data_IF_198971528490
#
_entry.id   IF_198971528490
#
_cell.length_a   1.000
_cell.length_b   1.000
_cell.length_c   1.000
_cell.angle_alpha   90.00
_cell.angle_beta   90.00
_cell.angle_gamma   90.00
#
_symmetry.space_group_name_H-M   'P 1'
#
loop_
_entity.id
_entity.type
_entity.pdbx_description
1 polymer ?
#
# COMPACT_ATOMS: atom_id res chain seq x y z
N UNK A 1 32.27 23.48 11.38
CA UNK A 1 31.25 23.89 10.92
C UNK A 1 30.08 23.24 10.84
N UNK A 2 29.23 23.25 12.07
CA UNK A 2 28.25 22.42 12.83
C UNK A 2 27.19 22.26 11.06
N UNK A 3 27.22 20.89 10.96
CA UNK A 3 26.40 20.60 10.21
C UNK A 3 24.96 20.34 10.94
N UNK A 4 24.19 21.17 11.44
CA UNK A 4 23.07 21.00 12.19
C UNK A 4 22.19 19.55 12.14
N UNK A 5 22.57 18.77 12.95
CA UNK A 5 21.81 17.24 12.73
C UNK A 5 20.24 17.57 12.52
N UNK A 6 19.62 17.48 11.46
CA UNK A 6 18.24 17.63 11.37
C UNK A 6 17.34 16.30 12.11
N UNK A 7 17.01 16.57 12.57
CA UNK A 7 16.12 15.84 14.03
C UNK A 7 14.67 15.89 13.75
N UNK A 8 13.80 14.67 13.93
CA UNK A 8 12.71 14.29 14.30
C UNK A 8 11.90 15.73 14.92
N UNK A 9 12.31 16.48 15.25
CA UNK A 9 12.09 17.92 15.95
C UNK A 9 11.70 18.62 14.78
N UNK A 10 12.10 18.62 13.99
CA UNK A 10 12.29 20.15 12.87
C UNK A 10 10.98 19.05 11.94
N UNK A 11 10.72 18.08 11.27
CA UNK A 11 9.68 17.24 10.97
C UNK A 11 8.76 17.75 11.76
N UNK A 12 8.69 18.17 13.24
CA UNK A 12 7.18 17.92 14.05
C UNK A 12 7.11 19.56 14.05
N UNK A 13 7.69 20.40 14.00
CA UNK A 13 7.55 22.02 13.49
C UNK A 13 6.77 22.09 12.42
N UNK A 14 7.22 21.31 11.42
CA UNK A 14 6.62 21.62 9.97
C UNK A 14 4.86 21.07 10.17
N UNK A 15 4.78 20.12 10.98
CA UNK A 15 3.47 19.13 10.93
C UNK A 15 2.89 19.97 11.62
N UNK A 16 1.34 20.04 11.41
CA UNK A 16 0.35 21.05 12.28
C UNK A 16 -0.81 22.05 11.80
N UNK A 17 0.05 22.19 10.61
CA UNK A 17 -0.33 23.54 9.40
C UNK A 17 -1.64 23.14 8.12
N UNK A 18 -1.06 21.96 8.09
CA UNK A 18 -1.46 21.62 6.50
C UNK A 18 -1.98 19.83 5.84
N UNK A 19 -3.08 19.89 4.91
CA UNK A 19 -3.16 18.50 4.92
C UNK A 19 -1.96 18.01 3.95
N UNK A 20 -2.25 15.99 4.06
CA UNK A 20 -1.12 15.48 3.87
C UNK A 20 -0.37 15.84 2.35
N UNK A 21 -1.28 15.95 1.60
CA UNK A 21 -0.58 16.30 0.61
C UNK A 21 0.09 17.75 0.21
N UNK A 22 -0.44 18.57 1.17
CA UNK A 22 0.56 20.25 1.13
C UNK A 22 1.66 19.97 1.56
N UNK A 23 1.91 18.82 2.25
CA UNK A 23 3.62 18.36 3.47
C UNK A 23 4.14 18.03 2.18
N UNK A 24 4.33 17.98 0.91
CA UNK A 24 5.18 16.87 -0.40
C UNK A 24 4.98 18.39 -1.29
N UNK A 25 6.21 17.92 -1.96
CA UNK A 25 6.14 18.51 -3.73
C UNK A 25 7.47 19.70 -3.25
N UNK A 26 7.86 20.66 -4.59
CA UNK A 26 8.58 21.79 -4.61
C UNK A 26 8.03 22.91 -3.47
N UNK A 27 9.20 23.01 -2.78
CA UNK A 27 8.89 24.48 -1.81
C UNK A 27 7.67 23.84 -0.85
N UNK A 28 7.54 22.63 -0.37
CA UNK A 28 6.73 22.47 0.69
C UNK A 28 7.35 22.31 1.95
N UNK A 29 6.72 22.39 3.22
CA UNK A 29 6.96 22.75 4.55
C UNK A 29 8.13 21.40 4.91
N UNK A 30 8.17 20.47 4.03
CA UNK A 30 9.04 19.23 4.39
C UNK A 30 10.37 19.20 3.37
N UNK A 31 10.08 20.08 2.04
CA UNK A 31 11.20 20.38 1.37
C UNK A 31 12.24 21.54 2.02
N UNK A 32 11.19 22.48 2.86
CA UNK A 32 12.09 23.72 3.11
C UNK A 32 12.88 23.20 4.94
N UNK A 33 12.65 22.36 5.34
CA UNK A 33 12.68 21.48 6.50
C UNK A 33 14.19 20.75 6.08
N UNK A 34 14.25 20.21 4.85
CA UNK A 34 15.12 19.10 4.85
C UNK A 34 15.51 19.63 3.12
N UNK A 35 16.53 20.55 3.16
CA UNK A 35 16.82 21.29 1.80
C UNK A 35 17.88 20.34 1.51
N UNK A 36 17.39 19.58 -0.37
CA UNK A 36 18.92 19.01 -0.51
C UNK A 36 18.88 17.61 0.25
N UNK A 37 18.47 17.02 1.35
CA UNK A 37 18.54 16.14 2.12
C UNK A 37 17.51 15.16 2.18
N UNK A 38 16.74 15.72 1.37
CA UNK A 38 15.10 14.66 1.93
C UNK A 38 15.50 13.29 1.64
N UNK A 39 16.26 12.85 0.30
CA UNK A 39 16.55 11.34 0.36
C UNK A 39 17.48 10.48 1.20
N UNK A 40 18.14 11.39 2.05
CA UNK A 40 19.45 11.04 2.49
C UNK A 40 19.79 10.88 4.22
N UNK A 41 18.60 11.82 4.41
CA UNK A 41 18.17 11.75 5.77
C UNK A 41 16.84 10.64 6.21
N UNK A 42 16.80 9.68 7.12
CA UNK A 42 16.14 9.12 7.80
C UNK A 42 15.03 9.62 7.82
N UNK A 43 15.18 10.60 9.09
CA UNK A 43 13.78 11.12 9.56
C UNK A 43 12.89 11.89 8.45
N UNK A 44 13.88 12.36 7.26
CA UNK A 44 12.98 12.80 6.30
C UNK A 44 12.20 12.17 5.49
N UNK A 45 13.04 10.84 5.18
CA UNK A 45 12.03 10.17 4.22
C UNK A 45 11.01 9.36 4.95
N UNK A 46 11.47 9.10 6.38
CA UNK A 46 10.01 8.76 7.09
C UNK A 46 8.88 9.51 6.82
N UNK A 47 9.02 10.55 7.10
CA UNK A 47 8.19 11.89 7.02
C UNK A 47 7.48 11.81 5.70
N UNK A 48 8.34 11.83 4.37
CA UNK A 48 7.87 11.79 3.13
C UNK A 48 7.31 10.33 2.75
N UNK A 49 7.42 9.52 3.58
CA UNK A 49 6.41 8.12 3.53
C UNK A 49 4.99 8.63 4.31
N UNK A 50 5.07 8.59 5.59
CA UNK A 50 4.04 8.70 6.85
C UNK A 50 3.10 10.04 5.75
N UNK A 51 3.45 11.27 5.12
CA UNK A 51 2.64 12.12 4.54
C UNK A 51 1.94 11.85 3.03
N UNK A 52 2.92 10.53 2.52
CA UNK A 52 2.81 10.55 1.00
C UNK A 52 1.33 9.03 1.57
N UNK A 53 1.78 8.57 2.43
CA UNK A 53 0.65 7.04 2.74
C UNK A 53 -0.40 7.99 3.12
N UNK A 54 -0.44 8.96 3.81
CA UNK A 54 -1.57 9.81 4.35
C UNK A 54 -2.35 10.16 3.21
N UNK A 55 -1.98 10.69 2.14
CA UNK A 55 -2.63 11.14 1.02
C UNK A 55 -2.86 9.96 -0.05
N UNK A 56 -2.12 9.40 -0.05
CA UNK A 56 -3.00 8.08 -0.34
C UNK A 56 -4.13 7.59 -0.32
N UNK A 57 -4.28 7.33 0.96
CA UNK A 57 -5.32 6.83 2.12
C UNK A 57 -6.55 7.46 1.90
N UNK A 58 -6.67 8.82 1.60
CA UNK A 58 -7.53 9.98 1.40
C UNK A 58 -7.85 9.87 -0.36
N UNK A 59 -6.47 9.22 -1.28
CA UNK A 59 -7.28 9.36 -3.07
C UNK A 59 -7.63 8.07 -3.22
N UNK A 60 -7.31 6.86 -2.13
CA UNK A 60 -8.24 6.01 -2.39
C UNK A 60 -9.07 5.77 -1.58
N UNK A 61 -9.73 6.38 -1.01
CA UNK A 61 -11.00 6.34 -0.18
C UNK A 61 -11.53 7.10 -1.18
N UNK A 62 -11.30 8.95 -2.12
CA UNK A 62 -12.42 9.20 -2.66
C UNK A 62 -12.40 8.41 -4.30
N UNK A 63 -11.62 7.48 -4.16
CA UNK A 63 -11.60 6.51 -6.15
C UNK A 63 -13.17 5.47 -4.86
N UNK A 64 -12.83 5.07 -4.14
CA UNK A 64 -14.03 3.91 -3.56
C UNK A 64 -15.25 4.31 -3.77
N UNK A 65 -15.01 6.04 -3.40
CA UNK A 65 -16.89 6.69 -3.26
C UNK A 65 -16.77 7.64 -4.46
N UNK A 66 -16.39 7.27 -5.76
CA UNK A 66 -16.59 8.12 -6.94
C UNK A 66 -17.35 6.86 -7.69
N UNK A 67 -17.77 5.73 -7.31
CA UNK A 67 -18.26 4.32 -7.86
C UNK A 67 -19.57 4.86 -7.61
N UNK A 68 -20.40 5.79 -7.64
CA UNK A 68 -21.81 5.87 -7.80
C UNK A 68 -21.32 5.59 -9.32
N UNK A 69 -21.10 4.36 -10.08
CA UNK A 69 -21.23 3.80 -11.21
C UNK A 69 -22.50 3.51 -11.39
N UNK A 70 -23.48 3.97 -12.68
CA UNK A 70 -24.52 3.52 -12.93
C UNK A 70 -24.28 2.13 -13.33
N UNK A 71 -24.81 1.36 -12.70
CA UNK A 71 -24.95 -0.29 -12.71
C UNK A 71 -25.22 -0.61 -14.56
N UNK A 72 -23.77 -0.96 -14.89
CA UNK A 72 -23.75 -1.52 -16.00
C UNK A 72 -22.25 -0.75 -16.84
N UNK A 73 -21.43 -0.21 -16.39
CA UNK A 73 -20.03 0.55 -17.40
C UNK A 73 -18.78 -0.33 -16.70
N UNK A 74 -18.59 -1.64 -17.12
CA UNK A 74 -17.58 -2.59 -17.04
C UNK A 74 -16.19 -1.90 -17.15
N UNK A 75 -16.17 -1.15 -18.04
CA UNK A 75 -14.84 -0.24 -18.77
C UNK A 75 -14.83 0.90 -17.30
N UNK A 76 -15.31 1.90 -17.41
CA UNK A 76 -15.16 2.64 -15.78
C UNK A 76 -14.97 1.63 -14.22
N UNK A 77 -15.89 0.67 -14.21
CA UNK A 77 -14.95 -0.07 -12.86
C UNK A 77 -13.54 -0.53 -12.96
N UNK A 78 -13.70 -1.06 -14.14
CA UNK A 78 -11.49 -1.74 -14.45
C UNK A 78 -11.06 -0.24 -14.66
N UNK A 79 -11.20 0.65 -14.65
CA UNK A 79 -10.24 2.06 -14.91
C UNK A 79 -10.19 2.03 -13.44
N UNK A 80 -11.28 2.08 -12.18
CA UNK A 80 -11.20 3.06 -10.72
C UNK A 80 -10.55 1.66 -10.06
N UNK A 81 -10.85 0.20 -10.30
CA UNK A 81 -9.58 -0.86 -9.75
C UNK A 81 -8.06 -0.80 -10.27
N UNK A 82 -7.99 -0.20 -11.94
CA UNK A 82 -6.91 -0.02 -12.21
C UNK A 82 -5.85 1.33 -11.32
N UNK A 83 -6.90 2.53 -10.77
CA UNK A 83 -5.94 3.75 -10.21
C UNK A 83 -5.81 3.28 -9.12
N UNK A 84 -6.77 2.52 -8.28
CA UNK A 84 -6.65 1.50 -6.76
C UNK A 84 -5.49 0.96 -6.62
N UNK A 85 -5.50 0.00 -7.73
CA UNK A 85 -4.10 -0.84 -7.62
C UNK A 85 -3.07 -0.11 -7.67
N UNK A 86 -3.22 1.13 -8.97
CA UNK A 86 -1.51 2.02 -8.97
C UNK A 86 -1.45 2.46 -7.44
N UNK A 87 -2.43 2.82 -6.53
CA UNK A 87 -2.25 3.76 -5.45
C UNK A 87 -1.27 2.46 -4.55
N UNK A 88 -2.21 1.02 -4.49
CA UNK A 88 -1.31 0.39 -3.93
C UNK A 88 0.17 0.12 -3.80
N UNK A 89 0.56 -0.07 -5.37
CA UNK A 89 2.15 -0.14 -6.04
C UNK A 89 2.54 0.77 -5.66
N UNK A 90 1.88 2.24 -5.22
CA UNK A 90 3.20 3.33 -5.05
C UNK A 90 2.84 3.22 -3.32
N UNK A 91 2.38 2.75 -2.74
CA UNK A 91 2.05 2.54 -1.14
C UNK A 91 3.61 1.44 -0.99
N UNK A 92 3.48 0.41 -1.61
CA UNK A 92 4.33 -0.47 -1.80
C UNK A 92 6.44 0.22 -1.36
N UNK A 93 6.18 0.88 -3.05
CA UNK A 93 7.68 1.14 -2.98
C UNK A 93 8.10 2.63 -2.15
N UNK A 94 6.97 3.02 -1.69
CA UNK A 94 7.21 3.98 -0.43
C UNK A 94 7.70 3.50 0.98
N UNK A 95 6.65 2.09 0.67
CA UNK A 95 7.39 1.20 1.92
C UNK A 95 8.54 0.42 2.11
N UNK A 96 9.12 0.41 0.81
CA UNK A 96 10.64 -0.44 0.64
C UNK A 96 11.63 0.78 0.06
N UNK A 97 11.58 1.74 0.04
CA UNK A 97 12.49 2.56 -0.20
C UNK A 97 12.75 3.93 0.80
N UNK A 98 11.10 4.24 1.12
CA UNK A 98 11.16 5.58 2.13
C UNK A 98 11.48 4.97 3.79
N UNK A 99 10.44 4.23 3.84
CA UNK A 99 10.33 3.94 5.19
C UNK A 99 11.38 2.77 5.57
N UNK A 100 11.69 1.88 4.45
CA UNK A 100 12.25 0.70 4.94
C UNK A 100 12.11 -0.43 5.53
N UNK A 101 10.77 -0.82 5.69
CA UNK A 101 9.57 -1.54 5.85
C UNK A 101 9.63 -3.02 4.86
N UNK A 102 10.24 -2.91 3.81
CA UNK A 102 10.25 -4.36 3.12
C UNK A 102 11.09 -5.32 3.38
N UNK A 103 10.91 -6.46 2.80
CA UNK A 103 12.43 -7.42 2.61
C UNK A 103 12.37 -8.10 1.51
N UNK A 104 13.21 -9.00 0.97
CA UNK A 104 13.19 -9.61 -0.20
C UNK A 104 12.02 -9.73 -0.71
N UNK A 105 11.95 -11.12 0.03
CA UNK A 105 10.58 -12.29 0.54
C UNK A 105 9.31 -11.41 -0.26
N UNK A 106 9.52 -10.22 0.34
CA UNK A 106 8.22 -9.48 0.31
C UNK A 106 8.12 -8.87 -1.01
N UNK A 107 9.43 -8.42 -1.20
CA UNK A 107 9.60 -7.61 -2.84
C UNK A 107 8.96 -8.38 -3.90
N UNK A 108 9.85 -9.73 -3.88
CA UNK A 108 9.36 -10.93 -4.83
C UNK A 108 8.05 -11.37 -5.20
N UNK A 109 7.33 -11.59 -3.65
CA UNK A 109 6.06 -11.68 -3.88
C UNK A 109 5.08 -10.39 -4.73
N UNK A 110 5.25 -9.30 -4.10
CA UNK A 110 4.90 -8.28 -4.57
C UNK A 110 4.69 -7.81 -6.20
N UNK A 111 5.68 -8.54 -6.62
CA UNK A 111 6.20 -8.70 -8.05
C UNK A 111 6.09 -10.01 -8.87
N UNK A 112 5.56 -10.94 -7.93
CA UNK A 112 4.99 -12.17 -8.53
C UNK A 112 3.62 -12.15 -8.42
N UNK A 113 2.96 -11.57 -7.62
CA UNK A 113 1.37 -11.25 -7.52
C UNK A 113 1.12 -9.63 -9.35
N UNK A 114 2.18 -8.81 -9.45
CA UNK A 114 1.73 -8.02 -10.55
C UNK A 114 1.90 -8.93 -11.48
N UNK A 115 2.76 -9.68 -11.52
CA UNK A 115 2.55 -10.30 -13.15
C UNK A 115 1.89 -11.51 -13.22
N UNK A 116 0.97 -12.05 -11.84
CA UNK A 116 -0.01 -12.91 -11.78
C UNK A 116 -1.62 -12.09 -12.40
N UNK A 117 -0.89 -11.20 -12.62
CA UNK A 117 -2.32 -9.77 -12.90
C UNK A 117 -3.42 -9.28 -12.00
N UNK A 118 -2.61 -8.89 -10.83
CA UNK A 118 -3.39 -8.10 -9.65
C UNK A 118 -3.29 -6.46 -10.28
N UNK A 119 -4.19 -5.88 -10.47
CA UNK A 119 -3.99 -4.41 -10.37
C UNK A 119 -3.13 -3.77 -9.77
N UNK A 120 -3.00 -4.35 -8.26
CA UNK A 120 -1.84 -3.63 -7.59
C UNK A 120 -1.90 -4.27 -6.23
N UNK A 121 -0.24 -4.66 -5.39
CA UNK A 121 -0.10 -5.42 -4.63
C UNK A 121 0.83 -4.72 -3.64
N UNK A 122 1.04 -4.98 -2.44
CA UNK A 122 1.76 -4.28 -1.59
C UNK A 122 1.65 -5.34 0.01
N UNK A 123 2.90 -4.91 0.65
CA UNK A 123 2.95 -5.78 1.90
C UNK A 123 1.88 -5.10 2.91
N UNK A 124 1.30 -5.52 3.76
CA UNK A 124 0.39 -5.34 4.82
C UNK A 124 0.98 -5.24 6.28
N UNK A 125 0.47 -4.76 7.26
CA UNK A 125 0.68 -4.65 8.67
C UNK A 125 2.51 -3.93 8.72
N UNK A 126 3.48 -4.32 10.18
CA UNK A 126 4.64 -4.01 10.05
C UNK A 126 5.49 -3.91 8.90
N UNK A 127 5.24 -4.94 8.22
CA UNK A 127 6.74 -4.93 6.93
C UNK A 127 7.81 -5.83 7.88
N UNK A 128 8.70 -5.98 6.85
CA UNK A 128 10.32 -6.97 7.32
C UNK A 128 9.63 -8.75 7.66
N UNK A 129 8.36 -8.75 6.54
CA UNK A 129 7.92 -10.50 6.37
C UNK A 129 6.60 -9.84 6.90
N UNK A 130 5.61 -11.04 6.93
CA UNK A 130 4.46 -11.15 7.15
C UNK A 130 3.47 -11.42 5.96
N UNK A 131 2.68 -10.25 5.39
CA UNK A 131 1.70 -10.64 4.23
C UNK A 131 1.89 -9.78 3.43
N UNK A 132 1.40 -10.51 1.91
CA UNK A 132 1.02 -9.06 0.99
C UNK A 132 -0.48 -9.02 0.44
N UNK A 133 -0.98 -8.17 0.40
CA UNK A 133 -2.08 -8.29 -0.09
C UNK A 133 -2.17 -7.48 -1.60
N UNK A 134 -3.08 -8.19 -2.39
CA UNK A 134 -3.53 -7.88 -3.97
C UNK A 134 -4.79 -7.57 -4.15
N UNK A 135 -4.96 -7.12 -5.32
CA UNK A 135 -6.42 -6.61 -5.85
C UNK A 135 -6.35 -7.24 -6.66
N UNK A 136 -7.67 -7.80 -6.93
CA UNK A 136 -7.79 -9.16 -8.21
C UNK A 136 -9.12 -9.00 -8.77
N UNK A 137 -9.23 -8.85 -10.17
CA UNK A 137 -10.65 -9.15 -10.36
C UNK A 137 -10.96 -10.66 -9.83
N UNK A 138 -12.45 -10.80 -10.10
CA UNK A 138 -13.08 -12.01 -9.11
C UNK A 138 -13.29 -13.10 -10.03
N UNK A 139 -12.92 -12.51 -11.61
CA UNK A 139 -12.77 -13.81 -12.86
C UNK A 139 -11.36 -14.43 -12.89
N UNK A 140 -10.09 -13.46 -12.19
CA UNK A 140 -9.33 -14.40 -12.16
C UNK A 140 -8.58 -14.49 -11.03
N UNK A 141 -9.37 -14.66 -9.69
CA UNK A 141 -8.75 -15.34 -8.61
C UNK A 141 -8.00 -16.64 -9.20
N UNK A 142 -9.00 -17.76 -9.52
CA UNK A 142 -8.01 -19.25 -10.01
C UNK A 142 -6.79 -19.15 -10.35
N UNK A 143 -6.90 -18.07 -11.45
CA UNK A 143 -5.98 -18.39 -12.22
C UNK A 143 -4.34 -17.83 -11.36
N UNK A 144 -4.94 -16.04 -10.68
CA UNK A 144 -4.10 -15.84 -9.72
C UNK A 144 -3.49 -16.69 -8.78
N UNK A 145 -4.01 -17.20 -8.00
CA UNK A 145 -3.76 -18.27 -7.03
C UNK A 145 -2.75 -19.38 -7.10
N UNK A 146 -3.58 -19.99 -8.80
CA UNK A 146 -2.34 -20.89 -9.46
C UNK A 146 -0.82 -20.21 -9.93
N UNK A 147 -1.51 -19.24 -10.71
CA UNK A 147 0.53 -18.59 -10.44
C UNK A 147 1.39 -18.24 -9.47
N UNK A 148 0.76 -17.90 -8.31
CA UNK A 148 1.66 -17.36 -7.30
C UNK A 148 1.66 -18.80 -6.46
N UNK A 149 1.11 -19.59 -5.99
CA UNK A 149 1.03 -20.85 -5.83
C UNK A 149 2.44 -21.84 -6.55
N UNK A 150 2.33 -21.82 -7.16
CA UNK A 150 3.52 -22.20 -8.31
C UNK A 150 5.15 -21.29 -8.29
N UNK A 151 4.67 -20.42 -8.45
CA UNK A 151 6.21 -19.27 -9.02
C UNK A 151 7.04 -19.03 -7.36
N UNK A 152 6.15 -19.04 -6.77
CA UNK A 152 6.68 -18.51 -5.14
C UNK A 152 6.38 -19.65 -3.89
N UNK A 153 5.40 -20.61 -4.15
CA UNK A 153 4.99 -21.25 -3.01
C UNK A 153 5.99 -22.81 -3.49
N UNK A 154 6.36 -22.92 -4.84
CA UNK A 154 6.75 -24.14 -5.73
C UNK A 154 5.48 -25.18 -5.47
N UNK A 155 4.45 -24.78 -5.69
CA UNK A 155 3.05 -25.85 -5.01
C UNK A 155 2.33 -25.48 -5.69
N UNK A 156 0.96 -26.49 -5.66
CA UNK A 156 -0.94 -25.78 -5.52
C UNK A 156 -1.32 -25.14 -4.85
N UNK A 157 -2.32 -24.54 -5.26
CA UNK A 157 -2.81 -23.52 -4.15
C UNK A 157 -3.18 -24.21 -3.28
N UNK A 158 -4.01 -25.54 -3.10
CA UNK A 158 -4.39 -26.61 -2.04
C UNK A 158 -3.95 -26.76 -0.64
N UNK A 159 -2.22 -27.17 -1.45
CA UNK A 159 -0.88 -27.75 -0.20
C UNK A 159 -0.83 -26.23 0.34
N UNK A 160 -1.25 -25.00 -0.32
CA UNK A 160 -0.67 -23.64 0.35
C UNK A 160 -2.28 -22.86 1.21
N UNK A 161 -2.69 -23.48 1.07
CA UNK A 161 -4.34 -22.43 1.56
C UNK A 161 -4.22 -22.16 2.82
N UNK A 162 -3.67 -22.40 3.55
CA UNK A 162 -3.64 -21.05 4.99
C UNK A 162 -2.36 -20.22 4.62
N UNK A 163 -1.82 -20.12 3.82
CA UNK A 163 -1.02 -18.97 3.37
C UNK A 163 -0.65 -18.13 2.37
N UNK A 164 -2.32 -18.73 1.41
CA UNK A 164 -2.36 -18.15 0.12
C UNK A 164 -4.25 -18.72 -0.14
N UNK A 165 -4.54 -17.43 0.11
CA UNK A 165 -6.37 -17.20 -0.15
C UNK A 165 -7.08 -16.10 -0.46
N UNK A 166 -7.92 -15.89 -1.19
CA UNK A 166 -8.99 -14.82 -1.13
C UNK A 166 -9.61 -14.78 -0.05
N UNK A 167 -9.98 -13.26 0.30
CA UNK A 167 -11.02 -12.72 0.95
C UNK A 167 -12.08 -11.82 0.35
N UNK A 168 -13.42 -11.46 0.92
CA UNK A 168 -13.97 -10.42 0.82
C UNK A 168 -14.27 -9.98 1.88
N UNK A 169 -14.51 -8.48 2.13
CA UNK A 169 -14.78 -7.99 3.69
C UNK A 169 -15.57 -8.83 4.66
N UNK A 170 -15.39 -9.33 5.87
CA UNK A 170 -15.46 -10.22 6.81
C UNK A 170 -16.61 -9.16 7.61
N UNK A 171 -17.29 -10.20 8.27
CA UNK A 171 -18.03 -9.40 9.94
C UNK A 171 -16.94 -8.67 10.52
N UNK A 172 -17.33 -7.75 11.40
CA UNK A 172 -16.65 -7.43 12.53
C UNK A 172 -17.00 -8.15 13.75
N UNK A 173 -16.43 -8.02 14.93
CA UNK A 173 -16.74 -8.34 16.38
C UNK A 173 -17.93 -8.69 16.45
N UNK A 174 -18.69 -9.14 17.42
CA UNK A 174 -20.18 -9.87 17.41
C UNK A 174 -20.43 -10.71 18.04
N UNK A 175 -21.98 -10.74 18.77
CA UNK A 175 -21.73 -11.60 19.78
C UNK A 175 -22.48 -12.56 19.03
N UNK A 176 -22.79 -14.10 19.09
CA UNK A 176 -23.16 -15.23 19.15
C UNK A 176 -24.43 -16.07 19.44
N UNK A 177 -25.10 -15.82 19.52
CA UNK A 177 -26.24 -16.54 20.03
C UNK A 177 -26.07 -17.81 20.55
N UNK A 178 -26.07 -18.75 21.34
CA UNK A 178 -25.43 -20.09 21.71
C UNK A 178 -26.95 -20.83 22.15
N UNK A 179 -27.57 -19.96 22.55
CA UNK A 179 -28.83 -20.65 23.03
C UNK A 179 -29.43 -21.90 22.05
N UNK A 180 -29.44 -23.08 23.25
CA UNK A 180 -29.93 -24.40 22.23
C UNK A 180 -31.21 -24.54 21.99
#
# INVERSE_FOLDING_TARGET
MDEELLILGDVQKAYGKAQPGQMLGPGSPIEEAFPGKLAENAPARCARHCYSEAQRVLDFKDLCKRDEVEEGDEDANKETLRKLGELMNASHESCRHLYNCSCSELDQLVDICRSAGSYGSRLTGAGWGGCVISLVAEDHIQQFLEIVAKTYYNTSPDAVSQKLFFTLPGKAAGFVDITP
#
